data_IF_336637996923
#
_entry.id   IF_336637996923
#
_cell.length_a   1.000
_cell.length_b   1.000
_cell.length_c   1.000
_cell.angle_alpha   90.00
_cell.angle_beta   90.00
_cell.angle_gamma   90.00
#
_symmetry.space_group_name_H-M   'P 1'
#
loop_
_entity.id
_entity.type
_entity.pdbx_description
1 polymer ?
#
# COMPACT_ATOMS: atom_id res chain seq x y z
N UNK A 1 -26.02 -1.75 -5.23
CA UNK A 1 -26.14 -1.24 -3.90
C UNK A 1 -26.65 -0.47 -3.35
N UNK A 2 -27.53 0.25 -3.02
CA UNK A 2 -27.58 1.30 -2.56
C UNK A 2 -27.66 1.47 -0.79
N UNK A 3 -26.65 1.91 0.04
CA UNK A 3 -26.70 1.92 1.31
C UNK A 3 -27.95 2.79 2.21
N UNK A 4 -27.92 4.07 1.23
CA UNK A 4 -28.37 4.96 1.77
C UNK A 4 -29.96 4.95 1.81
N UNK A 5 -30.48 3.60 0.92
CA UNK A 5 -31.55 3.31 0.54
C UNK A 5 -32.17 2.07 1.62
N UNK A 6 -31.38 1.58 2.09
CA UNK A 6 -31.22 0.30 3.00
C UNK A 6 -31.35 0.41 4.72
N UNK A 7 -32.03 -0.27 5.05
CA UNK A 7 -33.18 0.24 6.87
C UNK A 7 -31.74 -0.73 7.08
N UNK A 8 -31.21 -0.18 8.57
CA UNK A 8 -29.96 -0.94 9.15
C UNK A 8 -31.34 -1.79 10.13
N UNK A 9 -30.90 -3.30 10.32
CA UNK A 9 -31.77 -4.45 10.49
C UNK A 9 -32.11 -4.46 12.29
N UNK A 10 -30.70 -4.19 12.38
CA UNK A 10 -30.95 -3.82 14.22
C UNK A 10 -31.10 -2.43 14.42
N UNK A 11 -32.21 -2.29 15.50
CA UNK A 11 -33.19 -1.07 16.40
C UNK A 11 -32.35 -1.29 17.63
N UNK A 12 -31.73 -1.92 18.23
CA UNK A 12 -30.91 -1.84 19.44
C UNK A 12 -29.65 -1.18 19.66
N UNK A 13 -29.02 -0.77 20.69
CA UNK A 13 -27.69 -0.21 20.36
C UNK A 13 -26.93 -0.92 19.66
N UNK A 14 -25.47 0.18 19.14
CA UNK A 14 -24.64 0.08 18.33
C UNK A 14 -23.51 -1.06 19.56
N UNK A 15 -23.89 -0.54 20.69
CA UNK A 15 -22.50 -1.21 21.68
C UNK A 15 -22.76 -2.48 21.75
N UNK A 16 -21.54 -3.79 21.72
CA UNK A 16 -21.98 -4.92 22.33
C UNK A 16 -21.05 -5.29 23.43
N UNK A 17 -21.48 -6.28 24.02
CA UNK A 17 -21.41 -6.52 25.53
C UNK A 17 -19.70 -7.53 25.21
N UNK A 18 -18.85 -7.35 26.79
CA UNK A 18 -17.60 -7.71 26.93
C UNK A 18 -17.47 -9.67 26.63
N UNK A 19 -18.69 -10.05 26.06
CA UNK A 19 -18.56 -11.21 25.45
C UNK A 19 -18.43 -11.57 23.97
N UNK A 20 -18.74 -10.64 23.45
CA UNK A 20 -19.12 -10.57 22.19
C UNK A 20 -17.51 -9.66 21.28
N UNK A 21 -16.92 -9.11 22.26
CA UNK A 21 -14.96 -8.96 22.29
C UNK A 21 -14.57 -9.85 21.71
N UNK A 22 -14.60 -10.91 22.75
CA UNK A 22 -14.05 -12.43 22.64
C UNK A 22 -13.77 -13.33 21.26
N UNK A 23 -13.80 -12.84 20.38
CA UNK A 23 -13.42 -13.56 19.01
C UNK A 23 -11.99 -14.68 19.09
N UNK A 24 -12.64 -15.74 18.54
CA UNK A 24 -11.83 -16.56 18.42
C UNK A 24 -10.62 -16.29 17.47
N UNK A 25 -9.67 -16.45 17.46
CA UNK A 25 -8.42 -16.06 16.46
C UNK A 25 -8.77 -16.86 15.27
N UNK A 26 -8.05 -16.45 14.19
CA UNK A 26 -7.63 -17.75 12.92
C UNK A 26 -6.49 -18.51 13.38
N UNK A 27 -6.36 -19.62 12.71
CA UNK A 27 -4.98 -20.47 12.69
C UNK A 27 -4.43 -19.56 11.82
N UNK A 28 -3.47 -19.64 12.20
CA UNK A 28 -2.29 -18.46 11.18
C UNK A 28 -1.59 -19.39 10.17
N UNK A 29 -1.58 -21.15 10.49
CA UNK A 29 -1.32 -22.21 9.22
C UNK A 29 -2.29 -22.30 8.53
N UNK A 30 -3.36 -22.33 8.51
CA UNK A 30 -4.78 -22.29 8.09
C UNK A 30 -5.21 -21.78 6.90
N UNK A 31 -5.49 -20.07 7.85
CA UNK A 31 -5.44 -19.01 7.18
C UNK A 31 -5.29 -18.43 5.69
N UNK A 32 -6.90 -18.45 5.23
CA UNK A 32 -6.56 -17.65 3.55
C UNK A 32 -5.65 -16.23 4.25
N UNK A 33 -4.46 -16.24 3.12
CA UNK A 33 -3.95 -14.75 3.05
C UNK A 33 -5.05 -14.06 3.04
N UNK A 34 -5.56 -13.70 2.09
CA UNK A 34 -6.64 -12.54 1.64
C UNK A 34 -7.41 -12.37 3.01
N UNK A 35 -7.91 -13.31 3.73
CA UNK A 35 -8.26 -13.06 5.29
C UNK A 35 -7.52 -12.38 6.57
N UNK A 36 -5.99 -12.79 6.36
CA UNK A 36 -5.71 -11.98 7.04
C UNK A 36 -5.33 -10.27 6.10
N UNK A 37 -5.08 -10.07 5.59
CA UNK A 37 -4.93 -9.05 4.65
C UNK A 37 -7.00 -8.11 4.67
N UNK A 38 -7.22 -8.73 4.73
CA UNK A 38 -8.94 -7.78 5.19
C UNK A 38 -8.88 -7.48 6.28
N UNK A 39 -8.66 -8.48 7.43
CA UNK A 39 -8.17 -7.72 8.65
C UNK A 39 -7.52 -6.63 9.07
N UNK A 40 -6.07 -6.83 8.69
CA UNK A 40 -5.40 -6.00 8.56
C UNK A 40 -6.18 -4.38 7.88
N UNK A 41 -6.88 -4.23 6.55
CA UNK A 41 -7.65 -3.13 6.14
C UNK A 41 -8.31 -2.41 7.38
N UNK A 42 -9.16 -3.62 7.39
CA UNK A 42 -10.74 -2.82 8.12
C UNK A 42 -10.34 -2.25 9.68
N UNK A 43 -9.03 -2.99 9.99
CA UNK A 43 -8.58 -2.61 11.55
C UNK A 43 -7.68 -1.14 11.23
N UNK A 44 -7.01 -0.88 9.94
CA UNK A 44 -6.54 0.44 9.49
C UNK A 44 -7.65 1.40 9.26
N UNK A 45 -9.26 0.89 8.50
CA UNK A 45 -10.18 1.75 8.38
C UNK A 45 -10.82 2.35 9.83
N UNK A 46 -11.04 1.61 10.59
CA UNK A 46 -11.52 1.30 12.02
C UNK A 46 -10.59 2.52 12.53
N UNK A 47 -8.92 2.32 12.53
CA UNK A 47 -8.11 3.54 13.06
C UNK A 47 -8.72 4.50 12.82
N UNK A 48 -8.93 4.49 11.11
CA UNK A 48 -8.06 5.99 10.46
C UNK A 48 -10.07 7.13 10.80
N UNK A 49 -11.08 6.05 10.93
CA UNK A 49 -11.98 7.00 11.02
C UNK A 49 -12.28 7.52 12.76
N UNK A 50 -12.08 6.74 13.78
CA UNK A 50 -11.70 7.32 14.64
C UNK A 50 -10.35 8.30 15.51
N UNK A 51 -9.43 8.20 14.54
CA UNK A 51 -8.77 9.68 14.42
C UNK A 51 -9.39 10.67 14.03
N UNK A 52 -9.48 10.80 12.56
CA UNK A 52 -10.97 11.77 11.89
C UNK A 52 -11.81 11.93 12.93
N UNK A 53 -12.88 11.39 13.74
CA UNK A 53 -13.56 11.45 14.50
C UNK A 53 -13.34 12.05 15.44
N UNK A 54 -11.81 11.85 16.42
CA UNK A 54 -11.33 12.65 17.28
C UNK A 54 -11.12 14.37 16.77
N UNK A 55 -10.61 14.35 15.96
CA UNK A 55 -10.34 15.62 15.73
C UNK A 55 -11.38 16.68 15.01
N UNK A 56 -12.73 16.35 14.53
CA UNK A 56 -14.02 16.43 14.49
C UNK A 56 -14.31 16.72 15.64
N UNK A 57 -14.58 16.26 16.15
CA UNK A 57 -14.73 16.56 17.50
C UNK A 57 -14.48 17.90 18.43
N UNK A 58 -12.80 17.80 18.51
CA UNK A 58 -12.28 19.11 18.97
C UNK A 58 -12.36 19.94 18.59
N UNK A 59 -13.20 20.27 17.27
CA UNK A 59 -13.02 21.63 16.32
C UNK A 59 -14.76 22.16 16.69
N UNK A 60 -15.25 21.05 17.14
CA UNK A 60 -16.84 21.43 17.19
C UNK A 60 -17.44 22.39 18.60
N UNK A 61 -18.29 23.33 18.48
CA UNK A 61 -18.49 23.65 19.76
C UNK A 61 -19.58 23.39 20.23
N UNK A 62 -20.86 22.80 19.15
CA UNK A 62 -21.74 22.18 19.47
C UNK A 62 -21.75 21.03 20.25
N UNK A 63 -22.52 20.35 21.79
CA UNK A 63 -22.18 19.34 22.76
C UNK A 63 -23.25 18.49 21.92
N UNK A 64 -24.54 18.93 21.42
CA UNK A 64 -25.29 17.43 20.52
C UNK A 64 -24.15 16.94 19.39
N UNK A 65 -23.49 17.13 18.97
CA UNK A 65 -22.79 16.82 17.56
C UNK A 65 -21.23 15.99 18.12
N UNK A 66 -21.21 16.74 19.21
CA UNK A 66 -19.92 16.17 20.18
C UNK A 66 -20.08 15.00 20.71
N UNK A 67 -21.27 14.84 21.24
CA UNK A 67 -22.16 13.51 21.73
C UNK A 67 -22.37 12.02 20.74
N UNK A 68 -22.80 12.58 19.08
CA UNK A 68 -23.35 11.38 18.44
C UNK A 68 -21.78 11.16 17.80
N UNK A 69 -21.17 12.70 17.40
CA UNK A 69 -19.58 11.85 17.00
C UNK A 69 -18.66 10.94 18.28
N UNK A 70 -18.91 11.00 19.42
CA UNK A 70 -18.51 9.80 20.50
C UNK A 70 -19.20 8.37 20.46
N UNK A 71 -20.75 8.66 20.06
CA UNK A 71 -21.31 7.19 19.92
C UNK A 71 -20.84 6.63 19.08
N UNK A 72 -20.99 7.50 17.31
CA UNK A 72 -20.51 6.76 16.84
C UNK A 72 -18.76 5.50 16.87
N UNK A 73 -17.93 6.62 17.12
CA UNK A 73 -16.20 6.29 17.64
C UNK A 73 -16.38 5.30 18.58
N UNK A 74 -17.34 5.07 19.89
CA UNK A 74 -17.35 4.09 20.87
C UNK A 74 -17.86 2.89 19.89
N UNK A 75 -18.65 2.95 19.12
CA UNK A 75 -19.05 1.50 18.30
C UNK A 75 -17.69 1.00 17.15
N UNK A 76 -17.14 1.90 16.77
CA UNK A 76 -16.21 1.90 16.07
C UNK A 76 -14.73 1.28 16.35
N UNK A 77 -14.30 1.44 17.85
CA UNK A 77 -13.38 1.38 18.63
C UNK A 77 -13.66 -0.03 19.08
N UNK A 78 -15.23 -0.60 19.20
CA UNK A 78 -15.57 -2.16 19.61
C UNK A 78 -14.90 -2.69 18.51
N UNK A 79 -15.56 -2.47 17.22
CA UNK A 79 -14.80 -3.39 15.68
C UNK A 79 -14.25 -3.39 15.88
N UNK A 80 -13.01 -2.42 15.94
CA UNK A 80 -11.26 -2.21 15.95
C UNK A 80 -10.53 -3.07 16.27
N UNK A 81 -11.53 -3.79 17.78
CA UNK A 81 -11.26 -4.35 19.46
C UNK A 81 -10.95 -5.65 18.55
N UNK A 82 -13.04 -6.06 18.03
CA UNK A 82 -12.78 -7.70 17.85
C UNK A 82 -11.75 -8.07 16.49
N UNK A 83 -11.70 -6.86 15.59
CA UNK A 83 -10.40 -6.93 14.66
C UNK A 83 -8.82 -7.35 15.34
N UNK A 84 -8.65 -6.45 16.07
CA UNK A 84 -7.31 -7.01 16.58
C UNK A 84 -7.35 -8.49 17.71
N UNK A 85 -8.47 -8.75 17.57
CA UNK A 85 -8.10 -10.30 18.72
C UNK A 85 -8.78 -11.51 17.51
N UNK A 86 -9.06 -11.29 15.95
CA UNK A 86 -9.01 -12.23 15.03
C UNK A 86 -7.47 -12.31 14.79
N UNK A 87 -6.81 -11.79 15.59
CA UNK A 87 -4.83 -12.08 15.31
C UNK A 87 -4.47 -13.07 16.11
N UNK A 88 -3.79 -14.45 15.89
CA UNK A 88 -3.25 -14.90 17.18
C UNK A 88 -1.91 -14.67 17.68
N UNK A 89 -1.83 -15.23 18.72
CA UNK A 89 -0.88 -14.47 20.02
C UNK A 89 0.14 -15.10 19.29
N UNK A 90 1.01 -16.83 18.54
CA UNK A 90 1.61 -17.09 17.48
C UNK A 90 1.91 -16.66 16.48
N UNK A 91 1.64 -15.68 16.01
CA UNK A 91 1.71 -14.94 14.82
C UNK A 91 3.04 -13.69 15.01
N UNK A 92 4.02 -14.02 14.71
CA UNK A 92 4.88 -13.30 15.18
C UNK A 92 4.59 -11.57 14.62
N UNK A 93 5.28 -11.04 14.91
CA UNK A 93 5.41 -9.22 14.54
C UNK A 93 5.94 -9.05 12.75
N UNK A 94 6.43 -9.93 12.65
CA UNK A 94 7.39 -10.07 10.98
C UNK A 94 6.15 -10.86 10.02
N UNK A 95 5.61 -11.67 10.65
CA UNK A 95 4.72 -12.50 9.72
C UNK A 95 3.60 -11.44 9.55
N UNK A 96 3.11 -10.76 10.22
CA UNK A 96 2.53 -10.12 10.50
C UNK A 96 2.09 -9.00 9.44
N UNK A 97 3.67 -8.57 9.41
CA UNK A 97 4.57 -7.07 8.70
C UNK A 97 4.52 -7.80 6.89
N UNK A 98 5.04 -9.11 6.89
CA UNK A 98 4.45 -9.62 5.79
C UNK A 98 2.98 -9.38 5.24
N UNK A 99 1.90 -9.71 5.94
CA UNK A 99 0.37 -9.10 5.80
C UNK A 99 -0.03 -8.04 5.52
N UNK A 100 1.13 -6.73 5.86
CA UNK A 100 0.87 -5.49 5.41
C UNK A 100 1.20 -5.01 4.54
N UNK A 101 2.45 -5.67 4.03
CA UNK A 101 2.90 -5.59 2.45
C UNK A 101 2.45 -6.29 1.63
N UNK A 102 1.74 -7.58 1.64
CA UNK A 102 0.72 -8.31 0.48
C UNK A 102 -0.27 -7.44 0.35
N UNK A 103 -1.14 -6.88 1.67
CA UNK A 103 -2.03 -5.22 1.12
C UNK A 103 -1.82 -4.74 0.39
N UNK A 104 -0.38 -4.00 0.83
CA UNK A 104 -0.27 -2.85 0.04
C UNK A 104 0.02 -3.02 -1.39
N UNK A 105 1.19 -4.11 -1.56
CA UNK A 105 0.91 -3.87 -3.22
C UNK A 105 -0.35 -4.78 -3.54
N UNK A 106 -1.34 -5.80 -3.32
CA UNK A 106 -2.44 -6.26 -3.78
C UNK A 106 -3.46 -4.96 -4.02
N UNK A 107 -4.11 -4.52 -2.86
CA UNK A 107 -4.84 -2.80 -2.47
C UNK A 107 -4.53 -2.49 -3.99
N UNK A 108 -2.98 -1.70 -3.66
CA UNK A 108 -2.64 -0.77 -4.17
C UNK A 108 -2.99 -0.66 -6.15
N UNK A 109 -2.74 -2.41 -6.47
CA UNK A 109 -2.56 -2.74 -7.60
C UNK A 109 -4.11 -3.01 -8.16
N UNK A 110 -4.82 -3.37 -7.30
CA UNK A 110 -6.43 -3.78 -7.15
C UNK A 110 -7.27 -2.70 -7.29
N UNK A 111 -6.77 -1.37 -6.23
CA UNK A 111 -7.80 0.03 -7.04
C UNK A 111 -7.14 0.66 -8.44
N UNK A 112 -5.64 0.54 -8.65
CA UNK A 112 -4.94 1.16 -9.72
C UNK A 112 -5.51 0.92 -11.08
N UNK A 113 -6.14 -0.22 -11.23
CA UNK A 113 -6.85 -1.11 -11.89
C UNK A 113 -8.10 -0.24 -12.60
N UNK A 114 -8.96 -0.18 -11.47
CA UNK A 114 -9.94 0.17 -11.21
C UNK A 114 -10.77 2.34 -10.98
N UNK A 115 -9.78 2.87 -10.80
CA UNK A 115 -9.58 4.24 -11.31
C UNK A 115 -10.41 4.97 -12.35
N UNK A 116 -10.62 5.85 -12.48
CA UNK A 116 -10.74 6.73 -14.05
C UNK A 116 -10.05 7.77 -13.79
N UNK A 117 -9.53 8.50 -12.52
CA UNK A 117 -8.63 9.64 -12.57
C UNK A 117 -7.16 9.47 -12.82
N UNK A 118 -6.37 9.93 -13.44
CA UNK A 118 -4.89 9.85 -13.90
C UNK A 118 -4.29 10.14 -12.77
N UNK A 119 -3.98 10.75 -12.45
CA UNK A 119 -3.63 11.94 -11.13
C UNK A 119 -3.61 10.50 -9.91
N UNK A 120 -4.34 9.69 -9.58
CA UNK A 120 -4.66 8.76 -8.46
C UNK A 120 -3.96 7.95 -9.09
N UNK A 121 -4.17 7.02 -10.38
CA UNK A 121 -3.57 5.50 -11.19
C UNK A 121 -2.13 5.92 -10.91
N UNK A 122 -2.04 6.80 -11.44
CA UNK A 122 -0.35 7.81 -11.20
C UNK A 122 0.51 7.60 -9.91
N UNK A 123 -0.65 8.02 -8.86
CA UNK A 123 -0.03 7.74 -7.45
C UNK A 123 0.55 6.47 -7.11
N UNK A 124 -1.17 5.53 -7.23
CA UNK A 124 -1.00 4.36 -6.94
C UNK A 124 0.04 3.37 -7.76
N UNK A 125 0.10 3.57 -9.07
CA UNK A 125 1.08 3.00 -9.24
C UNK A 125 2.59 3.20 -9.20
N UNK A 126 2.77 4.38 -8.66
CA UNK A 126 4.16 5.06 -8.17
C UNK A 126 4.77 4.21 -6.92
N UNK A 127 3.63 4.81 -5.98
CA UNK A 127 4.12 3.94 -4.79
C UNK A 127 3.77 2.11 -4.46
N UNK A 128 3.29 1.83 -5.39
CA UNK A 128 3.30 0.17 -5.27
C UNK A 128 4.26 -0.42 -5.65
N UNK A 129 5.51 0.44 -6.43
CA UNK A 129 6.75 -0.53 -6.55
C UNK A 129 7.72 -0.42 -5.09
N UNK A 130 7.15 0.76 -4.25
CA UNK A 130 7.82 0.90 -3.31
C UNK A 130 7.73 0.03 -2.13
N UNK A 131 5.92 -0.34 -1.92
CA UNK A 131 5.32 -1.10 -1.10
C UNK A 131 6.05 -2.82 -1.75
N UNK A 132 6.05 -3.11 -2.73
CA UNK A 132 6.53 -4.22 -3.30
C UNK A 132 8.25 -4.48 -2.83
N UNK A 133 8.74 -3.66 -3.07
CA UNK A 133 10.44 -3.57 -2.31
C UNK A 133 10.02 -3.52 -1.22
N UNK A 134 9.24 -2.91 -0.38
CA UNK A 134 9.39 -3.56 1.35
C UNK A 134 8.98 -5.01 1.61
N UNK A 135 8.29 -5.28 1.15
CA UNK A 135 7.65 -7.06 0.98
C UNK A 135 8.85 -7.62 0.84
N UNK A 136 9.85 -7.66 -0.55
CA UNK A 136 10.57 -7.99 -0.70
C UNK A 136 12.09 -8.22 0.51
N UNK A 137 12.40 -6.68 1.36
CA UNK A 137 13.28 -6.84 2.28
C UNK A 137 12.74 -7.34 3.46
N UNK A 138 11.30 -7.31 3.96
CA UNK A 138 10.61 -7.73 4.86
C UNK A 138 10.94 -9.26 4.62
N UNK A 139 10.84 -9.80 3.63
CA UNK A 139 10.83 -11.39 3.52
C UNK A 139 12.31 -12.00 3.23
N UNK A 140 13.19 -11.20 3.20
CA UNK A 140 14.82 -11.38 3.62
C UNK A 140 15.00 -11.75 4.72
N UNK A 141 14.76 -10.49 5.57
CA UNK A 141 14.96 -10.18 7.03
C UNK A 141 14.01 -11.52 7.54
N UNK A 142 13.04 -12.09 7.10
CA UNK A 142 12.67 -12.92 7.91
C UNK A 142 13.21 -14.20 8.01
N UNK A 143 13.19 -14.40 6.64
CA UNK A 143 14.25 -15.87 5.95
C UNK A 143 15.52 -15.76 7.14
N UNK A 144 16.15 -14.61 6.62
CA UNK A 144 17.04 -14.43 7.91
C UNK A 144 17.37 -14.70 9.34
N UNK A 145 16.25 -14.29 9.57
CA UNK A 145 15.77 -14.28 11.09
C UNK A 145 15.43 -15.63 11.87
N UNK A 146 14.38 -16.63 10.69
CA UNK A 146 13.30 -17.46 11.64
C UNK A 146 13.69 -18.39 10.22
N UNK A 147 14.55 -17.92 9.51
CA UNK A 147 14.26 -19.34 8.40
C UNK A 147 13.18 -19.80 8.05
N UNK A 148 12.01 -18.84 8.38
CA UNK A 148 10.91 -19.04 7.39
C UNK A 148 10.75 -18.35 6.03
N UNK A 149 9.55 -18.96 5.20
CA UNK A 149 9.51 -18.54 4.03
C UNK A 149 8.45 -17.35 3.48
N UNK A 150 8.35 -16.29 3.54
CA UNK A 150 7.49 -15.32 3.15
C UNK A 150 5.98 -15.68 2.00
N UNK A 151 7.19 -16.46 0.92
CA UNK A 151 5.65 -17.43 -0.11
C UNK A 151 4.86 -17.77 0.78
N UNK A 152 5.04 -18.54 1.75
CA UNK A 152 3.93 -19.50 2.60
C UNK A 152 3.03 -18.47 3.06
N UNK A 153 3.04 -17.52 3.72
CA UNK A 153 2.72 -16.23 4.63
C UNK A 153 1.32 -15.60 3.35
N UNK A 154 1.75 -15.28 1.88
CA UNK A 154 1.36 -14.81 0.62
C UNK A 154 0.81 -15.80 -0.03
N UNK A 155 0.84 -17.48 0.07
CA UNK A 155 0.13 -18.09 -0.17
C UNK A 155 0.51 -18.42 -1.95
N UNK A 156 1.42 -17.47 -2.33
CA UNK A 156 1.67 -17.51 -4.02
C UNK A 156 0.98 -16.75 -4.84
N UNK A 157 0.24 -15.88 -4.18
CA UNK A 157 -0.73 -15.16 -4.45
C UNK A 157 0.06 -14.01 -4.85
N UNK A 158 1.07 -13.07 -4.25
CA UNK A 158 1.53 -12.21 -4.68
C UNK A 158 3.21 -12.78 -4.91
N UNK A 159 3.63 -11.56 -6.03
CA UNK A 159 5.40 -12.03 -5.65
C UNK A 159 6.10 -12.01 -4.99
N UNK A 160 6.99 -11.81 -4.58
CA UNK A 160 8.37 -11.58 -3.79
C UNK A 160 9.31 -11.23 -4.59
N UNK A 161 10.00 -9.96 -4.85
CA UNK A 161 11.35 -9.35 -5.93
C UNK A 161 11.66 -7.90 -5.53
N UNK A 162 12.76 -7.18 -5.84
CA UNK A 162 13.08 -6.00 -5.78
C UNK A 162 11.71 -5.19 -6.36
N UNK A 163 11.89 -4.30 -5.75
CA UNK A 163 10.75 -3.47 -6.92
C UNK A 163 11.66 -1.88 -7.09
N UNK A 164 11.09 -0.85 -6.44
CA UNK A 164 11.92 0.34 -6.59
C UNK A 164 13.25 0.31 -6.15
N UNK A 165 14.54 0.90 -6.46
CA UNK A 165 15.31 0.97 -5.81
C UNK A 165 15.48 1.90 -4.58
N UNK A 166 15.96 1.50 -3.30
CA UNK A 166 15.75 2.24 -2.35
C UNK A 166 16.35 3.83 -2.02
N UNK A 167 17.02 3.83 -3.07
CA UNK A 167 17.50 5.56 -2.96
C UNK A 167 16.96 6.45 -3.20
N UNK A 168 16.02 5.82 -4.25
CA UNK A 168 14.53 6.47 -4.90
C UNK A 168 13.32 6.65 -3.79
N UNK A 169 13.43 5.92 -2.47
CA UNK A 169 12.20 5.69 -1.90
C UNK A 169 12.11 7.12 -1.18
N UNK A 170 12.94 8.11 -0.69
CA UNK A 170 13.44 8.97 0.04
C UNK A 170 13.16 10.37 -0.63
N UNK A 171 12.24 11.25 -0.69
CA UNK A 171 11.96 12.55 -1.27
C UNK A 171 12.02 13.55 -0.47
N UNK A 172 11.83 14.62 -0.66
CA UNK A 172 11.62 15.95 0.07
C UNK A 172 9.99 15.65 -0.20
N UNK A 173 9.63 16.22 1.45
CA UNK A 173 8.00 16.67 1.57
C UNK A 173 7.33 16.61 0.67
N UNK A 174 7.97 17.96 0.05
CA UNK A 174 6.89 18.99 -1.15
C UNK A 174 6.82 18.13 -2.53
N UNK A 175 7.84 17.21 -2.65
CA UNK A 175 7.68 16.09 -4.03
C UNK A 175 6.72 14.70 -3.74
N UNK A 176 5.96 15.08 -2.48
CA UNK A 176 4.96 13.83 -2.06
C UNK A 176 3.34 14.29 -2.21
N UNK A 177 3.57 15.74 -2.46
CA UNK A 177 2.08 16.44 -2.69
C UNK A 177 1.83 16.09 -4.12
N UNK A 178 0.34 15.82 -4.24
CA UNK A 178 -0.15 15.69 -5.97
C UNK A 178 -1.17 16.16 -5.82
N UNK A 179 -1.89 16.58 -6.94
CA UNK A 179 -2.82 17.04 -7.54
C UNK A 179 -3.95 16.33 -6.59
N UNK A 180 -5.15 17.43 -6.04
CA UNK A 180 -6.44 16.86 -5.41
C UNK A 180 -7.53 16.49 -6.47
N UNK A 181 -7.94 15.82 -5.98
CA UNK A 181 -9.71 15.64 -6.88
C UNK A 181 -10.24 16.83 -6.61
N UNK A 182 -10.75 17.62 -8.17
CA UNK A 182 -10.75 19.03 -8.29
C UNK A 182 -12.26 18.64 -8.93
N UNK A 183 -12.90 17.91 -9.72
CA UNK A 183 -14.28 17.22 -10.35
C UNK A 183 -15.13 17.93 -9.38
N UNK A 184 -16.32 18.24 -9.37
CA UNK A 184 -17.45 18.34 -9.03
C UNK A 184 -17.89 16.95 -8.76
N UNK A 185 -18.05 16.39 -9.42
CA UNK A 185 -18.67 14.81 -8.76
C UNK A 185 -17.47 13.69 -9.70
N UNK A 186 -16.77 13.75 -8.73
CA UNK A 186 -15.77 12.59 -9.05
C UNK A 186 -16.39 11.18 -9.18
N UNK A 187 -16.01 10.41 -9.77
CA UNK A 187 -16.36 8.88 -10.18
C UNK A 187 -16.31 7.95 -8.41
N UNK A 188 -17.24 7.57 -8.19
CA UNK A 188 -17.32 7.20 -6.74
C UNK A 188 -15.91 5.95 -6.37
N UNK A 189 -15.63 5.21 -7.68
CA UNK A 189 -14.04 4.24 -7.26
C UNK A 189 -13.38 5.17 -7.27
N UNK A 190 -12.74 6.57 -7.91
CA UNK A 190 -11.99 7.04 -7.37
C UNK A 190 -11.80 7.54 -5.87
N UNK A 191 -13.22 8.29 -5.11
CA UNK A 191 -13.78 8.44 -3.90
C UNK A 191 -13.12 7.55 -3.35
N UNK A 192 -13.77 6.38 -3.26
CA UNK A 192 -13.51 5.16 -2.68
C UNK A 192 -11.76 4.84 -2.53
N UNK A 193 -11.03 4.48 -3.63
CA UNK A 193 -10.03 4.63 -4.18
C UNK A 193 -8.86 5.36 -2.98
N UNK A 194 -9.22 6.74 -2.88
CA UNK A 194 -8.14 7.81 -2.15
C UNK A 194 -8.29 7.58 -0.95
N UNK A 195 -9.70 7.31 -0.41
CA UNK A 195 -10.02 6.89 1.00
C UNK A 195 -9.68 5.97 1.83
N UNK A 196 -9.30 4.30 0.44
CA UNK A 196 -9.32 3.85 1.33
C UNK A 196 -8.04 2.86 1.12
N UNK A 197 -7.00 3.82 0.07
CA UNK A 197 -5.53 3.41 0.57
C UNK A 197 -5.21 4.05 1.75
N UNK A 198 -5.52 5.92 1.59
CA UNK A 198 -4.70 6.88 2.95
C UNK A 198 -5.05 5.85 4.01
N UNK A 199 -6.06 5.18 4.19
CA UNK A 199 -7.09 4.74 5.14
C UNK A 199 -5.91 3.48 5.98
N UNK A 200 -5.79 2.92 4.63
CA UNK A 200 -4.43 1.80 4.89
C UNK A 200 -2.99 2.11 5.21
N UNK A 201 -2.68 3.07 4.46
CA UNK A 201 -1.26 3.56 4.42
C UNK A 201 -0.79 4.00 5.93
N UNK A 202 -1.78 4.99 6.11
CA UNK A 202 -1.81 5.50 7.81
C UNK A 202 -2.01 4.61 8.89
N UNK A 203 -2.58 3.18 8.74
CA UNK A 203 -2.59 1.79 9.70
C UNK A 203 -0.91 1.54 9.57
N UNK A 204 -0.53 1.06 8.35
CA UNK A 204 0.51 0.47 8.40
C UNK A 204 2.02 1.38 8.82
N UNK A 205 1.99 2.60 8.02
CA UNK A 205 2.82 3.97 8.77
C UNK A 205 2.97 3.82 10.48
N UNK A 206 1.70 3.99 11.11
CA UNK A 206 1.22 3.61 12.73
C UNK A 206 2.26 2.30 13.39
N UNK A 207 1.73 0.92 12.25
CA UNK A 207 2.20 0.35 12.49
C UNK A 207 4.39 -0.24 12.53
N UNK A 208 4.51 0.46 11.67
CA UNK A 208 6.02 0.37 11.94
C UNK A 208 6.79 1.49 12.53
N UNK A 209 6.06 2.32 12.96
CA UNK A 209 6.41 3.57 13.68
C UNK A 209 6.54 2.75 15.12
N UNK A 210 5.77 2.47 15.42
CA UNK A 210 5.56 1.34 16.50
C UNK A 210 6.53 0.38 16.66
N UNK A 211 6.51 -0.67 15.91
CA UNK A 211 7.26 -1.96 16.00
C UNK A 211 8.76 -1.83 15.59
N UNK A 212 8.93 -0.57 15.50
CA UNK A 212 10.66 -0.77 15.44
C UNK A 212 11.51 -0.29 16.38
N UNK A 213 10.42 0.13 17.36
CA UNK A 213 11.09 -0.21 19.02
C UNK A 213 11.04 -1.89 20.00
N UNK A 214 10.56 -2.47 19.07
CA UNK A 214 10.29 -3.79 19.88
C UNK A 214 11.27 -4.76 19.16
N UNK A 215 11.89 -4.25 18.24
CA UNK A 215 12.97 -5.21 17.54
C UNK A 215 14.29 -5.32 18.33
N UNK A 216 15.14 -6.31 18.63
CA UNK A 216 15.96 -6.92 19.92
C UNK A 216 17.32 -6.35 19.15
N UNK A 217 17.31 -6.70 17.86
CA UNK A 217 18.57 -6.69 16.77
C UNK A 217 18.54 -4.93 16.10
N UNK A 218 20.03 -4.58 15.99
CA UNK A 218 19.53 -2.99 15.01
C UNK A 218 19.67 -3.03 13.99
N UNK A 219 19.13 -4.28 13.09
CA UNK A 219 18.75 -4.43 12.03
C UNK A 219 17.11 -3.98 11.79
N UNK A 220 16.29 -4.97 12.59
CA UNK A 220 15.07 -4.71 12.64
C UNK A 220 14.82 -3.33 13.30
N UNK A 221 15.38 -3.07 13.85
CA UNK A 221 15.15 -1.26 14.42
C UNK A 221 14.99 -0.79 13.13
N UNK A 222 16.38 -0.23 12.39
CA UNK A 222 16.56 0.51 11.55
C UNK A 222 15.84 0.02 10.17
N UNK A 223 15.62 -1.19 9.79
CA UNK A 223 14.26 -1.13 8.68
C UNK A 223 12.89 -1.12 9.21
N UNK A 224 12.52 -0.95 10.18
CA UNK A 224 11.50 -0.70 10.31
C UNK A 224 11.07 0.70 10.12
N UNK A 225 12.17 1.39 10.79
CA UNK A 225 12.34 2.89 11.15
C UNK A 225 12.57 3.15 9.63
N UNK A 226 13.71 2.72 8.82
CA UNK A 226 13.53 3.59 7.68
C UNK A 226 12.42 3.38 6.58
N UNK A 227 11.63 2.00 6.51
CA UNK A 227 10.52 2.15 5.66
C UNK A 227 9.16 2.48 6.32
N UNK A 228 9.11 2.45 7.51
CA UNK A 228 7.77 3.72 8.29
C UNK A 228 7.84 5.38 8.14
N UNK A 229 9.44 5.68 7.53
CA UNK A 229 9.41 7.07 6.85
C UNK A 229 8.94 7.06 5.71
N UNK A 230 9.14 5.81 4.85
CA UNK A 230 8.34 5.64 3.27
C UNK A 230 7.06 6.04 3.55
N UNK A 231 6.32 5.02 4.51
CA UNK A 231 4.97 4.87 4.33
C UNK A 231 4.35 6.53 5.16
N UNK A 232 5.24 7.28 5.86
CA UNK A 232 4.86 8.56 5.72
C UNK A 232 4.61 9.55 4.47
N UNK A 233 5.73 8.92 3.73
CA UNK A 233 5.42 9.46 2.26
C UNK A 233 3.87 9.36 1.53
N UNK A 234 4.05 8.16 1.51
CA UNK A 234 2.68 7.32 1.10
C UNK A 234 1.39 8.27 1.68
N UNK A 235 0.96 8.32 3.17
CA UNK A 235 0.16 9.09 3.88
C UNK A 235 -0.35 10.53 3.15
N UNK A 236 1.30 11.31 3.33
CA UNK A 236 0.71 12.34 2.64
C UNK A 236 0.96 12.42 1.20
N UNK A 237 1.18 11.49 0.32
CA UNK A 237 1.28 11.49 -1.02
C UNK A 237 -0.85 11.26 -1.44
N UNK A 238 -1.15 10.47 -0.47
CA UNK A 238 -2.67 9.79 -0.95
C UNK A 238 -3.44 10.51 -0.16
N UNK A 239 -3.06 11.18 1.07
CA UNK A 239 -3.77 12.58 1.75
C UNK A 239 -4.40 13.55 0.80
N UNK A 240 -3.00 13.94 0.14
CA UNK A 240 -3.37 14.97 -0.74
C UNK A 240 -3.83 14.71 -2.23
N UNK A 241 -4.38 13.68 -2.49
CA UNK A 241 -5.76 13.17 -3.49
C UNK A 241 -6.79 13.26 -3.06
N UNK A 242 -7.25 13.44 -1.85
CA UNK A 242 -8.56 13.66 -1.53
C UNK A 242 -9.16 14.91 -1.58
N UNK A 243 -10.37 15.51 -2.22
CA UNK A 243 -11.08 16.44 -2.50
C UNK A 243 -11.43 17.73 -1.15
N UNK A 244 -10.54 18.71 -1.66
CA UNK A 244 -10.26 19.45 -0.43
C UNK A 244 -11.53 20.61 0.04
N UNK A 245 -12.19 20.24 -0.49
CA UNK A 245 -13.28 21.57 -0.03
C UNK A 245 -14.97 21.19 -0.18
N UNK A 246 -14.48 19.94 0.99
CA UNK A 246 -15.15 18.91 1.60
C UNK A 246 -15.58 19.12 3.01
N UNK A 247 -16.51 20.01 3.51
CA UNK A 247 -16.92 19.77 4.95
C UNK A 247 -16.34 19.08 6.18
N UNK A 248 -16.41 18.36 7.20
CA UNK A 248 -16.21 17.76 8.34
C UNK A 248 -17.35 16.78 8.20
N UNK A 249 -17.98 17.40 8.33
CA UNK A 249 -19.67 16.26 8.16
C UNK A 249 -20.19 15.92 7.10
N UNK A 250 -19.68 15.99 5.37
CA UNK A 250 -19.06 15.92 4.12
C UNK A 250 -18.46 14.54 4.50
N UNK A 251 -17.16 14.98 5.08
CA UNK A 251 -15.91 13.78 5.15
C UNK A 251 -16.58 12.65 5.73
N UNK A 252 -17.60 13.03 6.88
CA UNK A 252 -18.05 11.75 7.81
C UNK A 252 -18.80 10.75 7.41
N UNK A 253 -19.40 11.60 6.25
CA UNK A 253 -20.70 10.99 5.16
C UNK A 253 -20.00 9.62 4.56
N UNK A 254 -18.67 10.69 3.93
CA UNK A 254 -17.82 9.83 3.12
C UNK A 254 -17.25 8.40 3.97
N UNK A 255 -16.33 9.02 4.85
CA UNK A 255 -15.62 8.17 5.46
C UNK A 255 -16.54 6.40 6.01
N UNK A 256 -17.93 7.14 6.24
CA UNK A 256 -19.42 5.80 6.45
C UNK A 256 -19.70 5.08 5.50
N UNK A 257 -19.75 5.62 4.16
CA UNK A 257 -20.13 5.04 2.90
C UNK A 257 -19.20 4.29 2.51
N UNK A 258 -17.58 4.17 3.01
CA UNK A 258 -17.02 4.00 2.65
C UNK A 258 -16.31 2.80 3.17
N UNK A 259 -16.82 2.56 4.49
CA UNK A 259 -16.82 1.24 5.53
C UNK A 259 -17.58 0.52 5.37
N UNK A 260 -19.03 0.92 4.68
CA UNK A 260 -19.89 0.12 4.57
C UNK A 260 -19.63 -0.79 3.17
N UNK A 261 -18.94 0.07 2.13
CA UNK A 261 -18.75 -0.94 1.07
C UNK A 261 -17.68 -1.84 1.32
N UNK A 262 -16.83 -1.61 2.46
CA UNK A 262 -15.62 -2.27 2.34
C UNK A 262 -16.44 -3.60 3.41
N UNK A 263 -16.86 -3.32 4.45
CA UNK A 263 -17.71 -4.65 4.88
C UNK A 263 -18.33 -5.41 4.39
N UNK A 264 -19.06 -4.04 3.31
CA UNK A 264 -20.00 -5.05 2.08
C UNK A 264 -18.92 -6.40 1.70
N UNK A 265 -17.79 -5.79 0.70
CA UNK A 265 -16.89 -6.05 -0.13
C UNK A 265 -16.30 -7.40 1.22
N UNK A 266 -16.01 -7.30 2.01
CA UNK A 266 -15.32 -8.34 3.09
C UNK A 266 -16.34 -9.88 2.83
N UNK A 267 -17.77 -9.33 3.61
CA UNK A 267 -18.51 -10.36 3.47
C UNK A 267 -19.09 -11.14 2.36
N UNK A 268 -18.92 -10.26 1.17
CA UNK A 268 -19.31 -10.96 -0.31
C UNK A 268 -17.70 -12.11 -0.66
N UNK A 269 -16.55 -11.82 -0.47
CA UNK A 269 -15.13 -12.34 -0.94
C UNK A 269 -14.72 -13.17 0.38
N UNK A 270 -15.13 -13.15 1.50
CA UNK A 270 -14.49 -14.45 2.80
C UNK A 270 -14.50 -15.50 2.23
N UNK A 271 -13.89 -16.08 2.57
CA UNK A 271 -13.96 -17.60 2.41
C UNK A 271 -14.43 -18.46 3.77
N UNK A 272 -13.68 -17.83 4.85
CA UNK A 272 -14.26 -18.40 6.57
C UNK A 272 -15.24 -17.94 7.05
N UNK A 273 -16.54 -19.16 6.68
CA UNK A 273 -17.63 -18.43 7.40
C UNK A 273 -17.59 -17.87 8.72
N UNK A 274 -16.62 -18.04 9.56
CA UNK A 274 -17.28 -17.59 10.93
C UNK A 274 -16.72 -16.38 10.79
N UNK A 275 -15.61 -15.57 10.28
CA UNK A 275 -15.40 -14.27 9.91
C UNK A 275 -15.74 -13.75 9.31
N UNK A 276 -16.51 -14.20 7.90
CA UNK A 276 -17.74 -13.71 7.40
C UNK A 276 -18.86 -13.20 7.94
N UNK A 277 -19.18 -14.01 8.63
CA UNK A 277 -20.33 -13.74 9.70
C UNK A 277 -20.27 -12.68 10.71
N UNK A 278 -18.62 -12.29 11.05
CA UNK A 278 -18.51 -11.22 11.59
C UNK A 278 -18.12 -9.79 10.38
N UNK A 279 -17.83 -10.06 9.56
CA UNK A 279 -18.08 -8.94 8.44
C UNK A 279 -19.29 -8.35 8.16
N UNK A 280 -20.81 -9.43 8.17
CA UNK A 280 -21.94 -9.31 8.15
C UNK A 280 -22.33 -8.68 9.31
N UNK A 281 -21.87 -9.05 10.57
CA UNK A 281 -22.28 -7.79 11.78
C UNK A 281 -21.89 -6.35 11.34
N UNK A 282 -20.82 -6.67 11.08
CA UNK A 282 -19.51 -5.27 11.19
C UNK A 282 -20.55 -4.36 10.42
N UNK A 283 -20.90 -4.72 8.87
CA UNK A 283 -21.52 -4.30 7.87
C UNK A 283 -23.70 -3.56 8.02
N UNK A 284 -24.05 -4.20 9.31
CA UNK A 284 -25.18 -4.23 9.73
C UNK A 284 -24.77 -2.83 10.50
N UNK A 285 -23.38 -2.45 11.58
CA UNK A 285 -23.80 -1.58 12.29
C UNK A 285 -23.17 0.04 11.57
N UNK A 286 -22.21 -0.86 10.15
CA UNK A 286 -21.65 0.54 9.36
C UNK A 286 -22.65 1.56 8.66
N UNK A 287 -24.41 0.39 8.42
CA UNK A 287 -25.12 0.79 7.95
C UNK A 287 -26.16 2.11 9.14
N UNK A 288 -25.76 1.79 10.25
CA UNK A 288 -26.36 2.60 10.99
C UNK A 288 -25.35 4.07 11.38
N UNK A 289 -24.36 3.68 11.44
CA UNK A 289 -23.59 4.71 11.28
C UNK A 289 -23.74 6.21 10.05
N UNK A 290 -23.72 5.40 9.15
CA UNK A 290 -24.00 6.20 8.18
C UNK A 290 -24.86 6.62 7.88
N UNK A 291 -26.22 6.10 8.72
CA UNK A 291 -27.67 6.62 8.52
C UNK A 291 -27.53 7.91 9.82
N UNK A 292 -26.95 8.29 10.72
CA UNK A 292 -26.29 8.72 11.83
C UNK A 292 -25.62 10.15 10.96
N UNK A 293 -24.40 9.44 10.05
CA UNK A 293 -24.19 10.88 9.67
C UNK A 293 -24.94 11.72 8.27
N UNK A 294 -25.66 10.91 7.70
CA UNK A 294 -26.70 11.55 7.16
C UNK A 294 -27.40 12.27 7.89
N UNK A 295 -28.00 12.04 8.91
CA UNK A 295 -28.89 12.99 9.99
C UNK A 295 -27.91 14.00 10.37
N UNK A 296 -26.84 13.88 10.77
CA UNK A 296 -26.15 14.77 11.65
C UNK A 296 -25.99 15.70 10.06
N UNK A 297 -25.74 15.44 9.02
CA UNK A 297 -25.16 16.31 7.48
C UNK A 297 -26.62 17.12 7.28
N UNK A 298 -27.49 16.40 7.26
CA UNK A 298 -29.14 17.13 7.42
C UNK A 298 -29.33 17.88 8.52
N UNK A 299 -29.50 17.87 9.50
CA UNK A 299 -29.05 18.46 10.35
C UNK A 299 -28.59 20.02 10.61
N UNK A 300 -27.29 20.06 10.15
CA UNK A 300 -26.28 20.97 10.13
C UNK A 300 -26.40 21.88 9.28
N UNK A 301 -26.11 21.07 8.12
CA UNK A 301 -25.93 21.88 6.81
C UNK A 301 -26.82 21.71 6.13
N UNK A 302 -27.97 21.26 5.97
CA UNK A 302 -29.17 21.03 5.36
C UNK A 302 -28.73 20.77 4.08
N UNK A 303 -28.00 19.52 3.81
CA UNK A 303 -27.47 18.69 2.75
C UNK A 303 -28.01 17.50 2.74
N UNK A 304 -28.23 16.77 1.36
CA UNK A 304 -28.36 15.41 1.62
C UNK A 304 -27.29 14.64 0.75
N UNK A 305 -27.46 13.14 1.13
CA UNK A 305 -26.42 12.01 0.34
C UNK A 305 -26.15 12.72 -0.77
N UNK A 306 -26.87 12.88 -1.68
CA UNK A 306 -26.88 13.02 -3.32
C UNK A 306 -25.89 14.36 -3.49
N UNK A 307 -25.85 14.93 -2.49
CA UNK A 307 -24.91 16.47 -3.08
C UNK A 307 -23.61 16.14 -2.35
N UNK A 308 -22.74 14.69 -1.81
CA UNK A 308 -22.03 14.53 -1.89
C UNK A 308 -21.27 13.55 -2.03
N UNK A 309 -22.05 12.34 -2.22
CA UNK A 309 -22.26 10.77 -3.38
C UNK A 309 -23.43 10.70 -4.32
N UNK A 310 -23.33 11.58 -5.46
CA UNK A 310 -24.31 11.41 -6.26
C UNK A 310 -24.49 10.46 -6.83
N UNK A 311 -23.43 9.40 -7.24
CA UNK A 311 -23.67 7.86 -7.53
C UNK A 311 -23.47 6.99 -6.27
N UNK A 312 -24.57 6.48 -5.35
CA UNK A 312 -24.24 6.21 -3.94
C UNK A 312 -24.73 4.82 -4.08
N UNK A 313 -24.84 4.27 -5.70
CA UNK A 313 -24.50 2.71 -6.17
C UNK A 313 -23.27 1.92 -5.94
N UNK A 314 -23.09 1.25 -4.74
CA UNK A 314 -21.82 0.33 -4.60
C UNK A 314 -21.31 -0.50 -5.98
N UNK A 315 -20.03 0.20 -6.44
CA UNK A 315 -19.62 -0.12 -7.13
C UNK A 315 -19.30 -2.18 -7.07
N UNK A 316 -18.41 -2.73 -8.11
CA UNK A 316 -18.30 -4.25 -7.76
C UNK A 316 -17.34 -4.04 -6.62
N UNK A 317 -17.63 -5.24 -5.57
CA UNK A 317 -16.76 -5.24 -4.51
C UNK A 317 -15.46 -5.16 -5.01
N UNK A 318 -14.90 -4.85 -3.29
CA UNK A 318 -13.01 -5.19 -3.07
C UNK A 318 -12.55 -6.50 -2.95
N UNK A 319 -12.19 -7.10 -4.15
CA UNK A 319 -11.65 -8.03 -4.37
C UNK A 319 -9.93 -8.49 -4.41
N UNK A 320 -9.31 -8.97 -3.03
CA UNK A 320 -8.14 -8.86 -2.89
C UNK A 320 -7.46 -10.12 -3.46
N UNK A 321 -7.10 -10.29 -4.93
CA UNK A 321 -6.65 -11.27 -5.93
C UNK A 321 -5.08 -10.89 -6.33
N UNK A 322 -4.79 -11.98 -6.65
CA UNK A 322 -3.30 -11.96 -7.74
C UNK A 322 -3.01 -10.95 -8.49
N UNK A 323 -1.89 -10.14 -8.33
CA UNK A 323 -1.97 -9.30 -9.35
C UNK A 323 -0.88 -9.02 -9.96
N UNK A 324 -0.10 -10.61 -9.95
CA UNK A 324 1.23 -10.43 -10.49
C UNK A 324 1.67 -10.09 -11.76
N UNK A 325 0.71 -9.95 -12.68
CA UNK A 325 0.68 -9.48 -13.96
C UNK A 325 0.86 -8.18 -14.10
N UNK A 326 -0.47 -7.39 -13.25
CA UNK A 326 -0.15 -6.02 -13.44
C UNK A 326 0.83 -5.30 -12.41
N UNK A 327 1.87 -5.94 -11.66
CA UNK A 327 2.71 -5.39 -10.68
C UNK A 327 4.21 -5.42 -11.64
N UNK A 328 4.05 -6.40 -12.31
CA UNK A 328 5.72 -6.85 -13.78
C UNK A 328 5.47 -5.49 -14.53
N UNK A 329 3.93 -5.61 -14.81
CA UNK A 329 4.28 -4.28 -16.04
C UNK A 329 4.31 -2.78 -15.58
N UNK A 330 4.00 -2.23 -14.59
CA UNK A 330 4.15 -0.86 -13.48
C UNK A 330 5.64 -1.35 -13.54
N UNK A 331 6.25 -2.15 -12.76
CA UNK A 331 8.08 -2.64 -12.94
C UNK A 331 8.56 -2.11 -14.09
N UNK A 332 7.96 -2.91 -15.05
CA UNK A 332 8.74 -3.06 -16.41
C UNK A 332 8.80 -0.93 -17.01
N UNK A 333 7.67 -0.54 -16.33
CA UNK A 333 7.61 0.89 -17.14
C UNK A 333 7.90 1.86 -16.23
N UNK A 334 7.95 2.07 -14.76
CA UNK A 334 7.89 3.12 -13.91
C UNK A 334 9.35 3.44 -12.75
N UNK A 335 9.74 1.90 -13.09
CA UNK A 335 10.86 1.46 -11.69
C UNK A 335 11.75 2.45 -11.56
N UNK A 336 12.25 2.99 -12.82
CA UNK A 336 13.24 4.40 -12.45
C UNK A 336 12.96 5.70 -12.29
N UNK A 337 11.32 5.96 -11.91
CA UNK A 337 10.67 6.93 -11.62
C UNK A 337 10.94 7.54 -10.26
N UNK A 338 11.02 8.45 -10.33
CA UNK A 338 10.94 9.44 -8.45
C UNK A 338 9.98 10.66 -8.82
N UNK A 339 9.48 11.21 -7.36
CA UNK A 339 8.32 12.15 -8.07
C UNK A 339 9.23 13.44 -8.13
N UNK A 340 8.98 14.37 -8.81
CA UNK A 340 9.23 16.01 -8.51
C UNK A 340 7.87 16.90 -8.88
N UNK A 341 7.77 17.36 -7.43
CA UNK A 341 6.33 18.12 -7.24
C UNK A 341 5.03 17.27 -7.84
N UNK A 342 4.22 17.74 -8.71
CA UNK A 342 3.13 16.88 -8.85
C UNK A 342 3.46 15.91 -10.06
N UNK A 343 4.67 15.60 -10.58
CA UNK A 343 5.22 14.99 -11.77
C UNK A 343 6.03 13.32 -10.63
N UNK A 344 6.16 12.30 -11.78
CA UNK A 344 6.89 11.57 -12.05
C UNK A 344 7.97 11.79 -13.13
N UNK A 345 8.81 11.59 -12.64
CA UNK A 345 10.56 11.63 -13.73
C UNK A 345 11.11 10.61 -13.77
N UNK A 346 11.78 10.18 -14.99
CA UNK A 346 12.80 9.27 -14.84
C UNK A 346 14.36 9.82 -14.20
N UNK A 347 14.66 9.50 -13.26
CA UNK A 347 16.00 9.53 -12.64
C UNK A 347 17.18 9.33 -13.01
N UNK A 348 17.36 8.72 -13.99
CA UNK A 348 18.30 8.47 -15.31
C UNK A 348 18.70 9.45 -16.21
N UNK A 349 17.45 10.40 -16.77
CA UNK A 349 17.40 11.37 -17.34
C UNK A 349 16.97 12.70 -17.17
N UNK A 350 16.58 12.82 -15.90
CA UNK A 350 15.95 14.22 -15.86
C UNK A 350 15.79 14.38 -13.94
N UNK A 351 16.69 13.41 -13.63
CA UNK A 351 17.04 13.98 -11.36
C UNK A 351 17.04 15.11 -11.35
N UNK A 352 15.82 15.52 -10.49
CA UNK A 352 15.88 17.01 -10.22
C UNK A 352 16.77 17.52 -9.06
N UNK A 353 17.75 18.85 -9.16
CA UNK A 353 18.96 18.92 -8.16
C UNK A 353 18.30 18.90 -6.80
N UNK A 354 16.68 19.18 -6.60
CA UNK A 354 16.22 18.87 -5.30
C UNK A 354 16.44 17.49 -4.67
N UNK A 355 16.28 16.75 -5.21
CA UNK A 355 16.02 15.31 -5.27
C UNK A 355 17.75 14.94 -4.94
N UNK A 356 18.48 15.19 -5.66
CA UNK A 356 19.94 14.74 -5.07
C UNK A 356 20.39 15.32 -4.57
N UNK A 357 20.25 16.45 -3.92
CA UNK A 357 20.47 17.62 -2.94
C UNK A 357 19.87 16.63 -1.80
N UNK A 358 18.45 16.41 -1.25
CA UNK A 358 17.85 15.35 -0.64
C UNK A 358 18.46 14.00 -0.21
N UNK A 359 18.81 13.13 -1.19
CA UNK A 359 19.41 11.96 -1.22
C UNK A 359 21.02 11.61 -0.79
N UNK A 360 21.39 13.07 -0.95
CA UNK A 360 23.05 13.20 -0.21
C UNK A 360 22.58 13.09 1.62
N UNK A 361 21.35 13.89 1.66
CA UNK A 361 21.32 14.44 2.89
C UNK A 361 21.00 13.29 4.04
N UNK A 362 19.84 12.31 3.14
CA UNK A 362 19.66 11.21 3.53
C UNK A 362 20.16 10.01 3.62
N UNK A 363 20.51 9.59 2.78
CA UNK A 363 21.08 8.18 2.56
C UNK A 363 22.37 8.39 1.68
N UNK A 364 23.67 8.91 2.55
CA UNK A 364 24.97 9.26 2.10
C UNK A 364 25.73 9.11 3.59
N UNK A 365 26.81 7.83 3.06
CA UNK A 365 26.59 7.15 1.83
C UNK A 365 25.72 5.50 1.95
N UNK A 366 25.42 5.59 0.53
CA UNK A 366 24.04 5.44 0.46
C UNK A 366 24.37 3.56 1.17
N UNK A 367 25.37 3.33 0.80
CA UNK A 367 25.80 2.32 1.61
C UNK A 367 25.49 1.59 3.42
N UNK A 368 25.39 2.98 3.75
CA UNK A 368 24.82 2.92 5.37
C UNK A 368 23.43 2.88 5.61
N UNK A 369 23.32 3.06 4.32
CA UNK A 369 21.44 2.67 4.43
C UNK A 369 21.33 1.43 4.82
N UNK A 370 20.25 0.93 5.68
CA UNK A 370 20.45 -0.19 6.47
C UNK A 370 19.62 -1.05 5.73
N UNK A 371 18.39 -1.15 5.07
CA UNK A 371 17.78 -1.73 4.27
C UNK A 371 18.55 -2.27 3.06
N UNK A 372 18.96 -1.56 2.30
CA UNK A 372 20.06 -1.66 0.99
C UNK A 372 21.39 -2.40 1.07
N UNK A 373 22.08 -2.07 2.70
CA UNK A 373 23.01 -2.75 3.06
C UNK A 373 23.11 -3.84 3.91
N UNK A 374 21.42 -4.30 4.05
CA UNK A 374 21.53 -5.68 4.82
C UNK A 374 21.07 -6.61 3.97
N UNK A 375 20.18 -6.36 2.92
CA UNK A 375 20.22 -7.07 1.78
C UNK A 375 21.13 -7.36 1.17
N UNK A 376 22.60 -6.31 0.74
CA UNK A 376 23.42 -6.54 -0.20
C UNK A 376 24.25 -7.90 0.53
N UNK A 377 24.15 -7.54 1.91
CA UNK A 377 25.37 -8.42 2.91
C UNK A 377 24.41 -10.04 2.67
N UNK A 378 23.26 -9.97 2.71
CA UNK A 378 22.73 -11.13 2.82
C UNK A 378 22.91 -12.23 1.55
N UNK A 379 22.57 -11.24 0.16
CA UNK A 379 23.15 -11.88 -1.02
C UNK A 379 24.15 -12.18 -0.83
N UNK A 380 25.50 -11.69 -0.70
CA UNK A 380 26.36 -11.38 -0.62
C UNK A 380 27.06 -12.94 0.15
N UNK A 381 26.36 -13.44 1.46
CA UNK A 381 26.40 -14.52 2.01
C UNK A 381 25.75 -15.93 1.67
N UNK A 382 24.92 -15.79 1.03
CA UNK A 382 23.90 -16.70 1.07
C UNK A 382 23.59 -16.83 0.02
N UNK A 383 24.00 -16.31 -1.04
CA UNK A 383 23.55 -15.91 -2.63
C UNK A 383 22.29 -15.15 -2.52
N UNK A 384 21.52 -15.25 -4.06
CA UNK A 384 19.84 -14.96 -4.26
C UNK A 384 18.99 -15.41 -3.85
N UNK A 385 18.55 -15.91 -2.60
CA UNK A 385 17.71 -17.28 -2.30
C UNK A 385 16.14 -17.37 -3.16
N UNK A 386 16.05 -15.99 -3.07
CA UNK A 386 14.51 -15.50 -3.75
C UNK A 386 14.67 -15.34 -5.18
N UNK A 387 15.46 -14.31 -6.17
CA UNK A 387 15.88 -14.64 -7.06
C UNK A 387 16.10 -16.36 -7.66
N UNK A 388 16.82 -17.22 -6.99
CA UNK A 388 16.68 -18.34 -7.21
C UNK A 388 15.90 -19.54 -7.54
N UNK A 389 14.70 -19.04 -6.20
CA UNK A 389 13.47 -19.88 -6.04
C UNK A 389 12.57 -19.31 -7.76
N UNK A 390 12.78 -18.08 -8.27
CA UNK A 390 12.07 -17.91 -9.40
C UNK A 390 12.56 -18.73 -10.45
N UNK A 391 14.07 -19.29 -10.79
CA UNK A 391 14.79 -19.82 -11.44
C UNK A 391 14.28 -21.02 -12.03
N UNK A 392 13.00 -21.42 -11.07
CA UNK A 392 12.39 -22.80 -11.77
C UNK A 392 10.95 -22.31 -12.39
N UNK A 393 10.38 -21.19 -11.99
CA UNK A 393 9.30 -21.27 -12.44
C UNK A 393 9.51 -19.95 -13.88
N UNK A 394 10.21 -20.64 -15.11
CA UNK A 394 10.16 -20.05 -16.24
C UNK A 394 9.73 -18.68 -16.77
N UNK A 395 10.94 -17.27 -16.20
CA UNK A 395 10.75 -16.28 -17.18
C UNK A 395 12.27 -15.91 -17.30
N UNK A 396 12.42 -15.42 -18.27
CA UNK A 396 13.90 -15.01 -18.42
C UNK A 396 14.19 -13.72 -18.36
N UNK A 397 12.69 -13.64 -18.74
CA UNK A 397 13.06 -11.72 -18.96
C UNK A 397 13.28 -11.11 -17.40
N UNK A 398 12.95 -11.46 -16.31
CA UNK A 398 13.08 -10.53 -14.85
C UNK A 398 14.32 -10.34 -14.40
N UNK A 399 14.92 -11.86 -14.66
CA UNK A 399 16.16 -11.84 -14.27
C UNK A 399 17.48 -10.44 -15.02
N UNK A 400 16.80 -9.82 -16.11
CA UNK A 400 17.74 -9.09 -16.78
C UNK A 400 16.97 -7.37 -15.75
N UNK A 401 15.61 -7.51 -15.65
CA UNK A 401 15.69 -6.38 -14.88
C UNK A 401 16.00 -6.22 -13.36
N UNK A 402 16.18 -7.50 -12.72
CA UNK A 402 17.15 -7.34 -11.23
C UNK A 402 18.17 -6.67 -11.32
N UNK A 403 19.16 -7.39 -12.49
CA UNK A 403 20.48 -6.79 -12.80
C UNK A 403 20.62 -5.56 -13.35
N UNK A 404 19.26 -4.88 -13.96
CA UNK A 404 19.57 -3.02 -14.26
C UNK A 404 19.06 -2.52 -12.62
N UNK A 405 18.82 -2.88 -12.36
CA UNK A 405 18.09 -2.18 -11.01
C UNK A 405 19.71 -2.15 -9.99
N UNK A 406 20.16 -3.13 -9.68
CA UNK A 406 20.97 -3.11 -9.10
C UNK A 406 22.30 -2.34 -9.56
N UNK A 407 22.51 -2.68 -10.80
CA UNK A 407 23.93 -1.45 -11.38
C UNK A 407 23.89 -0.32 -11.49
N UNK A 408 22.18 0.38 -11.41
CA UNK A 408 22.16 1.44 -11.56
C UNK A 408 22.36 2.21 -9.99
N UNK A 409 21.89 1.56 -8.79
CA UNK A 409 22.30 1.93 -7.93
C UNK A 409 23.14 2.85 -7.66
N UNK A 410 24.38 1.48 -8.37
CA UNK A 410 26.08 2.18 -8.39
C UNK A 410 26.26 3.22 -9.58
N UNK A 411 25.83 3.46 -10.44
CA UNK A 411 25.62 4.30 -11.66
C UNK A 411 25.43 5.77 -11.23
N UNK A 412 24.07 5.69 -10.86
CA UNK A 412 23.80 7.00 -10.43
C UNK A 412 24.38 8.05 -9.03
N UNK A 413 25.77 7.65 -8.65
CA UNK A 413 26.73 7.82 -7.84
C UNK A 413 28.05 7.90 -8.62
N UNK A 414 28.59 7.19 -9.42
CA UNK A 414 29.56 6.88 -9.69
C UNK A 414 29.96 7.87 -11.38
N UNK A 415 28.73 8.82 -10.99
CA UNK A 415 29.17 10.03 -11.77
C UNK A 415 29.60 11.21 -10.86
N UNK A 416 29.75 11.04 -9.84
CA UNK A 416 29.97 12.09 -9.07
C UNK A 416 31.81 11.52 -8.48
N UNK A 417 32.42 10.54 -8.95
CA UNK A 417 33.72 10.53 -9.04
C UNK A 417 34.72 9.92 -8.26
N UNK A 418 33.29 8.03 -7.90
CA UNK A 418 34.26 7.20 -7.59
C UNK A 418 34.47 6.11 -8.12
N UNK A 419 35.48 5.83 -9.06
CA UNK A 419 36.39 4.83 -9.85
C UNK A 419 35.93 2.95 -9.33
N UNK A 420 34.62 3.03 -9.90
CA UNK A 420 34.62 1.34 -9.99
C UNK A 420 35.60 0.12 -10.39
N UNK A 421 35.18 -0.57 -9.68
CA UNK A 421 35.88 -2.23 -10.05
C UNK A 421 35.14 -3.02 -10.74
N UNK A 422 34.11 -2.93 -11.05
CA UNK A 422 33.10 -3.73 -11.77
C UNK A 422 32.66 -4.15 -12.63
N UNK A 423 33.38 -4.00 -14.08
CA UNK A 423 33.41 -4.22 -15.59
C UNK A 423 34.20 -5.74 -15.68
N UNK A 424 34.07 -6.79 -14.94
CA UNK A 424 34.14 -8.16 -15.55
C UNK A 424 33.53 -9.43 -15.65
N UNK A 425 31.94 -9.00 -15.41
CA UNK A 425 31.36 -10.00 -15.76
C UNK A 425 30.16 -10.15 -16.57
N UNK A 426 30.09 -9.05 -17.71
CA UNK A 426 28.89 -8.92 -18.63
C UNK A 426 29.29 -9.81 -19.59
N UNK A 427 30.25 -10.52 -19.78
CA UNK A 427 29.98 -11.43 -21.39
C UNK A 427 30.01 -12.97 -21.51
N UNK A 428 28.94 -13.19 -20.30
CA UNK A 428 28.31 -14.53 -21.00
C UNK A 428 27.08 -15.26 -21.15
N UNK A 429 26.20 -14.02 -20.92
CA UNK A 429 24.55 -14.53 -22.02
C UNK A 429 24.37 -13.47 -22.67
N UNK A 430 24.43 -13.85 -24.23
CA UNK A 430 23.88 -13.55 -25.11
C UNK A 430 23.21 -15.06 -26.10
N UNK A 431 21.78 -15.89 -25.95
CA UNK A 431 21.45 -16.53 -26.49
C UNK A 431 21.04 -16.16 -27.89
N UNK A 432 20.89 -17.24 -28.91
CA UNK A 432 20.77 -17.37 -30.25
C UNK A 432 19.18 -16.96 -30.17
N UNK A 433 19.09 -16.94 -31.93
CA UNK A 433 17.75 -16.37 -32.27
C UNK A 433 16.48 -16.99 -32.54
N UNK A 434 15.58 -17.42 -31.67
CA UNK A 434 14.43 -18.23 -32.11
C UNK A 434 13.71 -18.48 -30.92
N UNK A 435 12.73 -17.40 -30.97
CA UNK A 435 11.06 -17.45 -30.54
C UNK A 435 10.89 -16.00 -30.05
N UNK A 436 10.46 -15.43 -31.05
CA UNK A 436 9.71 -14.01 -31.17
C UNK A 436 8.29 -14.41 -31.73
N UNK A 437 7.15 -14.28 -30.90
CA UNK A 437 6.02 -14.00 -31.25
C UNK A 437 5.28 -12.69 -30.27
N UNK A 438 5.33 -11.72 -30.07
CA UNK A 438 4.65 -10.67 -29.30
C UNK A 438 5.28 -9.27 -30.16
N UNK A 439 4.02 -8.58 -31.01
CA UNK A 439 4.42 -7.84 -31.89
C UNK A 439 4.26 -6.10 -31.07
N UNK A 440 3.95 -5.93 -30.00
CA UNK A 440 3.99 -5.15 -29.15
C UNK A 440 5.57 -4.31 -28.49
N UNK A 441 6.03 -5.37 -27.63
CA UNK A 441 7.07 -4.85 -27.06
C UNK A 441 8.82 -5.16 -27.75
N UNK A 442 8.72 -5.58 -29.34
CA UNK A 442 9.85 -5.37 -30.08
C UNK A 442 10.60 -3.97 -30.18
N UNK A 443 9.35 -3.34 -30.69
CA UNK A 443 9.87 -2.04 -31.48
C UNK A 443 10.66 -1.11 -29.76
N UNK A 444 10.32 -0.90 -28.61
CA UNK A 444 10.73 -0.46 -27.57
C UNK A 444 12.28 -1.07 -27.37
N UNK A 445 12.61 -2.23 -27.23
CA UNK A 445 13.65 -3.25 -27.21
C UNK A 445 15.08 -2.89 -28.07
N UNK A 446 14.32 -2.69 -29.19
CA UNK A 446 15.66 -2.41 -30.18
C UNK A 446 15.99 -1.19 -30.06
N UNK A 447 15.23 -0.09 -30.08
CA UNK A 447 15.59 1.50 -29.39
C UNK A 447 16.61 1.40 -28.41
N UNK A 448 16.24 0.84 -26.90
CA UNK A 448 17.23 0.35 -26.26
C UNK A 448 18.32 -0.03 -26.11
N UNK A 449 18.77 -0.99 -27.13
CA UNK A 449 19.77 -1.83 -27.59
C UNK A 449 20.60 -1.13 -28.46
N UNK A 450 20.20 -0.14 -29.32
CA UNK A 450 20.47 0.53 -30.43
C UNK A 450 21.50 2.03 -29.42
N UNK A 451 20.88 2.21 -28.69
CA UNK A 451 21.45 3.68 -28.30
C UNK A 451 22.10 2.76 -27.22
N UNK A 452 22.25 2.00 -26.71
CA UNK A 452 23.68 0.96 -25.75
C UNK A 452 24.26 0.96 -26.54
N UNK A 453 24.21 0.18 -27.90
CA UNK A 453 25.51 0.10 -28.77
C UNK A 453 26.14 1.51 -28.89
N UNK A 454 25.34 2.49 -29.57
CA UNK A 454 26.24 3.45 -29.87
C UNK A 454 26.82 4.64 -28.88
N UNK A 455 26.11 4.13 -27.60
CA UNK A 455 27.48 4.68 -26.00
C UNK A 455 28.74 3.95 -26.41
N UNK A 456 28.69 2.82 -26.15
CA UNK A 456 29.58 1.64 -26.13
C UNK A 456 31.03 1.61 -27.39
N UNK A 457 30.49 2.10 -28.36
CA UNK A 457 31.58 2.79 -29.51
C UNK A 457 31.73 4.02 -29.64
N UNK A 458 31.39 4.79 -28.82
CA UNK A 458 31.76 5.88 -28.83
C UNK A 458 32.91 6.56 -27.82
N UNK A 459 33.55 5.68 -27.21
CA UNK A 459 34.35 5.51 -26.01
C UNK A 459 35.41 4.71 -26.42
#
# INVERSE_FOLDING_TARGET
MNPFKMRPERTGDLFVDWEKFWVKPYNKNEVNPYTRTRIILMNGTEFENVWFSHQFSRSVGDDELRRKLAYIRKSEQQQQKILTHLKPADESALEHTIGYEQLAVDLTAHLAKRVNDKNIKSALDFALLEDFDHLYRYADYLDFTTGEHAEKLVGGYTEITPGRPTISHHRHPYDSIRYPMTDKCPATMDVLAANVITAAEQQTMNYYMNTAALWPDEIGRRLYQEIGMVEEQHVTQYGSLLKPCMSRLENLLVHQYVECWLYWSCYETETDTRIRGIWQFMFEQELKHLHIALELLRQYEKKDWQEVIPDAEFPAPLVLESNIEYVRCVLGSTVNDTACRERYVDVRTNAPETFIRYQRMVNDPVRNVMSHTFIEDYIRKNGEVIALRWRQIRCRSFVTVQRIIYVWEDSLFAGIGIRSHFICHLWHVIPGPDVLSGHCCAKKYNSIVSKLWSILNGL
#
